data_IF_198755777459
#
_entry.id   IF_198755777459
#
_cell.length_a   1.000
_cell.length_b   1.000
_cell.length_c   1.000
_cell.angle_alpha   90.00
_cell.angle_beta   90.00
_cell.angle_gamma   90.00
#
_symmetry.space_group_name_H-M   'P 1'
#
loop_
_entity.id
_entity.type
_entity.pdbx_description
1 polymer ?
#
# COMPACT_ATOMS: atom_id res chain seq x y z
N UNK A 1 -35.99 34.78 33.33
CA UNK A 1 -34.51 35.10 34.34
C UNK A 1 -33.52 34.16 33.84
N UNK A 2 -32.33 33.98 33.34
CA UNK A 2 -31.59 33.61 32.15
C UNK A 2 -31.26 31.74 32.70
N UNK A 3 -31.70 30.73 31.91
CA UNK A 3 -30.75 30.20 30.77
C UNK A 3 -29.41 29.04 31.89
N UNK A 4 -29.96 28.15 32.01
CA UNK A 4 -29.84 26.56 31.35
C UNK A 4 -28.50 26.38 31.07
N UNK A 5 -27.77 24.91 31.86
CA UNK A 5 -27.17 24.16 31.42
C UNK A 5 -25.42 24.10 31.12
N UNK A 6 -25.08 23.76 32.07
CA UNK A 6 -23.45 23.18 31.64
C UNK A 6 -23.31 21.66 31.48
N UNK A 7 -23.82 21.29 30.12
CA UNK A 7 -23.47 20.22 30.03
C UNK A 7 -22.04 19.70 29.10
N UNK A 8 -21.24 19.30 29.70
CA UNK A 8 -19.77 19.47 29.50
C UNK A 8 -19.75 18.46 28.31
N UNK A 9 -19.50 19.07 27.11
CA UNK A 9 -18.95 18.54 25.74
C UNK A 9 -18.22 17.30 26.18
N UNK A 10 -18.60 16.01 26.34
CA UNK A 10 -18.26 14.78 26.14
C UNK A 10 -19.25 14.08 24.95
N UNK A 11 -18.99 14.64 23.63
CA UNK A 11 -19.11 13.79 22.49
C UNK A 11 -17.92 13.12 22.15
N UNK A 12 -18.04 11.56 22.49
CA UNK A 12 -17.42 10.55 22.04
C UNK A 12 -16.55 10.51 20.66
N UNK A 13 -15.95 11.05 19.78
CA UNK A 13 -15.63 10.36 18.59
C UNK A 13 -15.29 8.80 19.07
N UNK A 14 -15.41 8.24 18.80
CA UNK A 14 -14.97 6.74 18.63
C UNK A 14 -14.03 6.68 17.48
N UNK A 15 -12.51 6.78 17.66
CA UNK A 15 -11.67 6.86 16.64
C UNK A 15 -11.59 5.51 16.48
N UNK A 16 -11.32 4.69 15.55
CA UNK A 16 -11.44 2.76 14.79
C UNK A 16 -9.69 2.25 14.40
N UNK A 17 -9.53 3.49 13.34
CA UNK A 17 -8.11 3.05 13.23
C UNK A 17 -7.56 4.82 12.93
N UNK A 18 -5.87 4.52 13.15
CA UNK A 18 -4.82 5.49 13.64
C UNK A 18 -3.78 5.41 12.41
N UNK A 19 -3.38 6.46 11.72
CA UNK A 19 -2.56 6.33 11.09
C UNK A 19 -1.04 7.96 11.46
N UNK A 20 -0.48 7.36 12.20
CA UNK A 20 0.83 8.48 12.52
C UNK A 20 1.96 8.91 11.30
N UNK A 21 2.05 10.10 11.26
CA UNK A 21 3.22 10.51 10.63
C UNK A 21 3.89 11.29 11.18
N UNK A 22 5.44 10.46 10.99
CA UNK A 22 6.74 11.02 11.68
C UNK A 22 7.00 10.50 13.03
N UNK A 23 8.34 9.92 12.83
CA UNK A 23 9.57 10.57 12.48
C UNK A 23 10.73 9.92 11.65
N UNK A 24 11.38 9.81 11.24
CA UNK A 24 12.80 9.76 10.51
C UNK A 24 13.60 9.83 11.85
N UNK A 25 14.33 8.74 12.62
CA UNK A 25 15.34 8.76 13.61
C UNK A 25 16.75 9.12 12.49
N UNK A 26 17.18 10.79 12.89
CA UNK A 26 18.47 11.51 13.14
C UNK A 26 18.81 11.64 14.21
N UNK A 27 19.77 11.57 14.54
CA UNK A 27 20.69 11.67 16.03
C UNK A 27 21.41 13.36 16.22
N UNK A 28 21.12 14.10 16.80
CA UNK A 28 21.37 15.17 18.15
C UNK A 28 21.46 16.43 17.16
N UNK A 29 21.04 17.65 18.02
CA UNK A 29 20.03 18.97 18.01
C UNK A 29 20.98 20.26 16.86
N UNK A 30 20.10 20.29 16.43
CA UNK A 30 19.92 21.69 15.71
C UNK A 30 18.15 22.14 15.68
N UNK A 31 18.14 23.34 16.75
CA UNK A 31 16.73 23.48 16.94
C UNK A 31 15.34 23.21 16.12
N UNK A 32 15.35 22.31 16.75
CA UNK A 32 13.89 21.36 16.17
C UNK A 32 12.60 22.32 16.09
N UNK A 33 12.33 22.75 15.25
CA UNK A 33 11.33 23.28 14.80
C UNK A 33 9.93 22.13 15.35
N UNK A 34 9.56 21.74 16.35
CA UNK A 34 8.60 21.10 16.81
C UNK A 34 7.65 20.19 15.48
N UNK A 35 8.28 19.52 15.35
CA UNK A 35 7.79 18.86 13.87
C UNK A 35 6.15 18.20 14.48
N UNK A 36 4.98 18.98 14.58
CA UNK A 36 3.78 18.09 14.96
C UNK A 36 3.71 16.91 13.94
N UNK A 37 3.59 16.12 14.26
CA UNK A 37 3.16 14.76 13.96
C UNK A 37 1.63 15.05 13.55
N UNK A 38 1.41 14.71 12.15
CA UNK A 38 -0.02 14.75 11.94
C UNK A 38 -0.90 13.28 12.00
N UNK A 39 -1.76 13.04 12.25
CA UNK A 39 -2.80 12.02 12.56
C UNK A 39 -3.77 11.88 11.49
N UNK A 40 -3.90 11.06 10.97
CA UNK A 40 -5.01 10.91 9.68
C UNK A 40 -5.51 9.57 10.50
N UNK A 41 -7.02 9.69 10.93
CA UNK A 41 -7.88 8.70 11.48
C UNK A 41 -8.94 9.00 10.69
N UNK A 42 -10.03 8.12 10.83
CA UNK A 42 -11.07 7.34 10.63
C UNK A 42 -12.38 7.88 12.07
N UNK A 43 -13.29 8.93 11.87
CA UNK A 43 -14.74 9.31 13.06
C UNK A 43 -15.21 9.09 12.50
N UNK A 44 -16.70 8.60 13.24
CA UNK A 44 -17.93 9.24 12.88
C UNK A 44 -18.45 10.74 13.56
N UNK A 45 -19.16 11.49 12.48
CA UNK A 45 -19.86 12.81 12.92
C UNK A 45 -21.38 12.39 13.39
N UNK A 46 -21.87 12.49 13.59
CA UNK A 46 -23.67 12.70 13.75
C UNK A 46 -24.27 13.23 12.91
N UNK A 47 -23.39 14.65 12.26
CA UNK A 47 -23.96 15.03 10.97
C UNK A 47 -23.53 14.58 9.50
N UNK A 48 -22.69 14.40 9.28
CA UNK A 48 -21.69 14.03 8.01
C UNK A 48 -21.48 11.86 8.08
N UNK A 49 -21.55 11.41 8.72
CA UNK A 49 -21.37 10.30 9.16
C UNK A 49 -19.85 9.82 9.47
N UNK A 50 -19.08 8.84 8.41
CA UNK A 50 -17.93 8.29 8.28
C UNK A 50 -17.00 9.50 7.54
N UNK A 51 -16.17 10.10 8.29
CA UNK A 51 -15.03 10.70 7.68
C UNK A 51 -13.56 10.52 7.97
N UNK A 52 -12.70 10.86 7.18
CA UNK A 52 -11.40 10.84 7.13
C UNK A 52 -10.94 12.29 8.12
N UNK A 53 -10.44 12.28 9.30
CA UNK A 53 -10.09 13.54 9.66
C UNK A 53 -8.64 13.65 9.74
N UNK A 54 -7.83 14.93 9.92
CA UNK A 54 -6.32 14.93 10.55
C UNK A 54 -6.26 15.62 11.68
N UNK A 55 -5.43 14.97 12.65
CA UNK A 55 -5.43 15.99 13.98
C UNK A 55 -3.76 16.40 14.41
N UNK A 56 -3.31 17.16 14.51
CA UNK A 56 -2.29 17.66 15.56
C UNK A 56 -2.50 17.04 17.42
N UNK A 57 -3.39 16.29 17.42
CA UNK A 57 -3.29 15.87 19.14
C UNK A 57 -4.09 16.60 19.52
N UNK A 58 -4.79 18.04 19.20
CA UNK A 58 -5.55 19.21 19.30
C UNK A 58 -6.69 18.93 18.67
N UNK A 59 -7.44 19.61 19.73
CA UNK A 59 -9.39 19.99 19.27
C UNK A 59 -9.15 21.08 18.26
N UNK A 60 -8.01 22.14 18.74
CA UNK A 60 -8.43 22.83 17.39
C UNK A 60 -7.71 22.69 15.91
N UNK A 61 -6.50 21.94 16.07
CA UNK A 61 -5.76 21.17 14.80
C UNK A 61 -6.49 19.81 14.81
N UNK A 62 -7.56 19.89 15.08
CA UNK A 62 -8.38 18.88 14.28
C UNK A 62 -9.32 19.58 13.23
N UNK A 63 -9.33 18.71 11.97
CA UNK A 63 -10.51 19.19 11.19
C UNK A 63 -10.55 17.53 10.14
N UNK A 64 -11.71 17.45 9.32
CA UNK A 64 -12.48 16.71 8.70
C UNK A 64 -11.96 16.83 6.94
N UNK A 65 -11.19 16.12 6.32
CA UNK A 65 -10.10 16.23 5.36
C UNK A 65 -11.40 15.59 4.67
N UNK A 66 -12.12 14.34 4.80
CA UNK A 66 -12.91 13.91 3.64
C UNK A 66 -14.28 13.80 3.93
N UNK A 67 -15.40 14.77 3.33
CA UNK A 67 -16.83 14.77 4.38
C UNK A 67 -17.13 13.40 4.33
N UNK A 68 -17.76 13.00 5.54
CA UNK A 68 -18.48 11.64 5.26
C UNK A 68 -19.34 11.06 4.70
N UNK A 69 -19.01 9.53 5.41
CA UNK A 69 -20.05 8.20 4.25
C UNK A 69 -21.04 8.13 5.26
N UNK A 70 -22.18 7.60 4.69
CA UNK A 70 -23.02 6.71 5.56
C UNK A 70 -22.62 5.02 5.92
N UNK A 71 -21.44 4.94 4.73
CA UNK A 71 -20.96 3.60 5.25
C UNK A 71 -19.50 3.95 5.79
N UNK A 72 -18.75 2.25 6.47
CA UNK A 72 -17.86 2.70 7.16
C UNK A 72 -16.27 2.74 6.50
N UNK A 73 -15.55 3.73 6.54
CA UNK A 73 -14.51 3.89 5.50
C UNK A 73 -12.83 2.91 5.93
N UNK A 74 -12.06 2.83 5.34
CA UNK A 74 -11.02 2.75 5.54
C UNK A 74 -9.86 3.45 5.53
N UNK A 75 -8.69 3.54 5.72
CA UNK A 75 -7.88 4.30 5.50
C UNK A 75 -6.26 3.91 6.02
N UNK A 76 -5.81 3.69 4.49
CA UNK A 76 -4.27 3.01 4.93
C UNK A 76 -3.51 4.49 4.25
N UNK A 77 -2.43 4.38 4.90
CA UNK A 77 -1.48 5.80 4.68
C UNK A 77 -0.44 4.82 4.16
N UNK A 78 0.69 5.72 3.70
CA UNK A 78 1.68 4.98 2.84
C UNK A 78 2.96 6.06 2.75
N UNK A 79 4.34 6.20 3.49
CA UNK A 79 5.10 6.98 3.32
C UNK A 79 5.50 6.98 1.96
N UNK A 80 5.44 8.00 1.71
CA UNK A 80 6.55 8.34 -0.26
C UNK A 80 7.05 9.67 0.19
N UNK A 81 8.48 9.99 0.19
CA UNK A 81 8.86 11.04 0.20
C UNK A 81 8.93 11.48 1.84
N UNK A 82 8.52 12.77 1.34
CA UNK A 82 8.42 14.15 2.16
C UNK A 82 6.85 13.92 2.50
N UNK A 83 5.94 13.16 2.02
CA UNK A 83 3.97 13.26 2.25
C UNK A 83 3.96 12.20 2.42
N UNK A 84 2.55 11.65 2.73
CA UNK A 84 1.78 10.51 2.52
C UNK A 84 0.83 10.49 1.94
N UNK A 85 0.86 9.04 0.87
CA UNK A 85 -0.40 8.91 0.03
C UNK A 85 -1.59 8.18 1.04
N UNK A 86 -2.93 8.28 1.17
CA UNK A 86 -3.90 7.94 1.64
C UNK A 86 -4.61 7.35 0.67
N UNK A 87 -4.81 5.95 0.71
CA UNK A 87 -6.02 4.89 -0.11
C UNK A 87 -6.81 5.28 1.26
N UNK A 88 -8.34 5.98 0.81
CA UNK A 88 -9.18 5.50 1.52
C UNK A 88 -10.62 4.58 0.40
N UNK A 89 -11.03 4.02 1.06
CA UNK A 89 -11.98 2.59 0.61
C UNK A 89 -12.88 2.81 1.38
N UNK A 90 -14.39 2.32 0.77
CA UNK A 90 -15.29 1.93 1.69
C UNK A 90 -15.23 0.60 2.05
N UNK A 91 -15.52 0.12 3.17
CA UNK A 91 -15.53 -1.60 3.50
C UNK A 91 -16.45 -2.38 2.83
N UNK A 92 -17.64 -1.57 2.18
CA UNK A 92 -18.54 -2.55 1.18
C UNK A 92 -18.08 -2.69 -0.27
N UNK A 93 -17.74 -4.00 -0.16
CA UNK A 93 -17.40 -4.51 -1.85
C UNK A 93 -17.92 -3.49 -2.62
N UNK A 94 -18.93 -3.04 -3.22
CA UNK A 94 -19.44 -2.09 -4.28
C UNK A 94 -19.38 -1.16 -4.30
N UNK A 95 -18.74 -0.42 -5.63
CA UNK A 95 -18.39 0.67 -6.04
C UNK A 95 -19.19 1.86 -5.25
N UNK A 96 -17.93 2.55 -4.21
CA UNK A 96 -18.66 3.82 -3.81
C UNK A 96 -17.90 4.98 -4.23
N UNK A 97 -18.53 6.26 -4.61
CA UNK A 97 -18.05 7.27 -4.59
C UNK A 97 -17.16 7.79 -4.14
N UNK A 98 -16.15 7.16 -2.91
CA UNK A 98 -15.47 7.53 -1.97
C UNK A 98 -14.03 6.63 -2.50
N UNK A 99 -13.90 6.05 -3.01
CA UNK A 99 -12.55 5.61 -3.05
C UNK A 99 -11.86 6.44 -3.76
N UNK A 100 -10.67 6.55 -3.00
CA UNK A 100 -9.24 7.69 -3.70
C UNK A 100 -8.36 7.72 -3.10
N UNK A 101 -7.26 7.73 -3.74
CA UNK A 101 -5.78 8.02 -3.15
C UNK A 101 -5.67 9.97 -3.37
N UNK A 102 -5.20 9.75 -1.95
CA UNK A 102 -5.12 11.17 -1.56
C UNK A 102 -3.74 11.58 -1.09
N UNK A 103 -3.37 12.37 -1.50
CA UNK A 103 -1.57 13.01 -1.06
C UNK A 103 -1.74 14.10 -0.13
N UNK A 104 -1.36 13.52 1.16
CA UNK A 104 -1.04 14.74 2.46
C UNK A 104 0.87 14.91 2.68
N UNK A 105 0.48 16.35 2.57
CA UNK A 105 1.89 16.95 2.69
C UNK A 105 2.47 17.11 4.51
N UNK A 106 3.73 16.77 4.46
CA UNK A 106 4.05 17.63 5.93
C UNK A 106 3.33 19.13 5.97
N UNK A 107 3.37 19.44 5.25
CA UNK A 107 2.44 20.79 6.34
C UNK A 107 0.46 20.82 6.41
N UNK A 108 0.54 19.45 6.14
CA UNK A 108 -0.75 18.93 6.55
C UNK A 108 -2.01 19.55 5.34
N UNK A 109 -1.53 19.95 4.18
CA UNK A 109 -2.23 20.13 3.15
C UNK A 109 -2.46 18.62 2.34
N UNK A 110 -4.01 18.43 2.73
CA UNK A 110 -4.23 17.19 1.60
C UNK A 110 -4.92 17.72 0.24
N UNK A 111 -5.06 17.08 -1.04
CA UNK A 111 -5.22 16.56 -1.71
C UNK A 111 -5.37 15.72 -2.62
N UNK A 112 -6.81 15.38 -3.24
CA UNK A 112 -6.86 14.28 -4.02
C UNK A 112 -6.32 14.04 -5.76
N UNK A 113 -5.49 13.12 -5.43
CA UNK A 113 -4.63 12.79 -6.58
C UNK A 113 -6.14 12.44 -7.91
N UNK A 114 -5.92 13.46 -8.51
CA UNK A 114 -7.10 13.36 -10.06
C UNK A 114 -6.17 12.81 -11.28
N UNK A 115 -6.38 11.33 -11.47
CA UNK A 115 -5.65 11.13 -12.25
C UNK A 115 -6.47 9.86 -13.16
N UNK A 116 -6.47 9.57 -14.22
CA UNK A 116 -7.40 8.64 -14.98
C UNK A 116 -7.48 7.65 -14.45
N UNK A 117 -6.02 6.77 -13.83
CA UNK A 117 -5.58 5.50 -13.79
C UNK A 117 -5.92 5.34 -12.09
N UNK A 118 -6.56 6.14 -11.53
CA UNK A 118 -6.91 6.27 -10.13
C UNK A 118 -8.19 6.62 -9.85
N UNK A 119 -9.00 7.34 -10.75
CA UNK A 119 -10.37 7.60 -10.12
C UNK A 119 -11.18 6.34 -10.10
N UNK A 120 -11.16 5.37 -10.75
CA UNK A 120 -11.98 4.73 -10.53
C UNK A 120 -11.39 3.36 -10.00
N UNK A 121 -10.68 3.43 -8.76
CA UNK A 121 -10.15 2.13 -7.49
C UNK A 121 -11.35 0.88 -6.98
N UNK A 122 -11.72 0.27 -7.98
CA UNK A 122 -12.84 -0.35 -7.47
C UNK A 122 -12.60 -1.40 -6.82
N UNK A 123 -11.09 -2.58 -7.29
CA UNK A 123 -10.49 -3.29 -6.45
C UNK A 123 -9.17 -3.27 -6.08
N UNK A 124 -9.08 -1.77 -5.93
CA UNK A 124 -7.90 -1.22 -5.12
C UNK A 124 -7.03 -2.15 -4.30
N UNK A 125 -5.90 -2.44 -4.50
CA UNK A 125 -4.90 -3.14 -3.34
C UNK A 125 -3.45 -2.34 -3.64
N UNK A 126 -3.35 -2.07 -2.57
CA UNK A 126 -1.58 -1.01 -2.58
C UNK A 126 -0.50 -2.18 -1.81
N UNK A 127 0.17 -1.92 -2.25
CA UNK A 127 1.52 -2.29 -1.80
C UNK A 127 2.24 -1.81 -0.98
N UNK A 128 3.13 -1.78 0.21
CA UNK A 128 4.19 -0.85 0.59
C UNK A 128 4.98 -0.08 -0.42
N UNK A 129 5.11 1.20 -0.01
CA UNK A 129 6.40 2.13 -0.69
C UNK A 129 7.46 1.37 -1.47
N UNK A 130 7.76 1.25 -2.57
CA UNK A 130 9.75 0.97 -3.21
C UNK A 130 10.05 1.85 -3.65
N UNK A 131 11.31 1.92 -3.42
CA UNK A 131 12.02 3.27 -3.81
C UNK A 131 11.15 4.59 -4.45
N UNK A 132 10.61 5.10 -3.26
CA UNK A 132 9.54 6.28 -3.44
C UNK A 132 8.44 6.43 -4.09
N UNK A 133 7.89 5.17 -4.53
CA UNK A 133 6.47 4.69 -4.95
C UNK A 133 5.41 4.14 -4.39
N UNK A 134 4.55 4.22 -4.46
CA UNK A 134 3.14 3.30 -4.26
C UNK A 134 2.85 2.38 -5.53
N UNK A 135 2.64 1.05 -5.15
CA UNK A 135 2.26 0.46 -6.40
C UNK A 135 0.74 -0.04 -6.24
N UNK A 136 -0.45 0.24 -6.81
CA UNK A 136 -1.71 -0.02 -6.87
C UNK A 136 -2.09 -0.93 -7.75
N UNK A 137 -2.88 -2.31 -7.26
CA UNK A 137 -3.59 -3.09 -8.17
C UNK A 137 -4.75 -2.56 -8.54
N UNK A 138 -5.10 -2.31 -9.42
CA UNK A 138 -6.63 -2.58 -9.47
C UNK A 138 -7.54 -3.23 -10.99
N UNK A 139 -8.38 -3.52 -11.11
CA UNK A 139 -8.77 -4.79 -12.54
C UNK A 139 -7.51 -5.41 -13.03
N UNK A 140 -6.57 -6.07 -12.58
CA UNK A 140 -5.80 -6.82 -12.77
C UNK A 140 -4.84 -6.12 -13.69
N UNK A 141 -4.63 -4.58 -13.33
CA UNK A 141 -3.26 -3.59 -13.77
C UNK A 141 -2.35 -3.37 -12.51
N UNK A 142 -1.30 -2.77 -13.22
CA UNK A 142 -0.31 -2.28 -11.84
C UNK A 142 -0.36 -1.27 -11.97
N UNK A 143 -0.49 -0.23 -10.78
CA UNK A 143 -0.43 1.16 -11.69
C UNK A 143 1.00 1.41 -10.37
N UNK A 144 1.59 2.67 -10.54
CA UNK A 144 3.06 3.40 -9.85
C UNK A 144 3.03 4.74 -9.87
N UNK A 145 2.47 4.89 -9.12
CA UNK A 145 2.75 6.60 -8.35
C UNK A 145 3.66 6.90 -7.18
N UNK A 146 4.42 8.51 -7.60
CA UNK A 146 4.92 8.99 -6.56
C UNK A 146 3.85 10.11 -5.84
N UNK A 147 2.72 10.36 -6.25
CA UNK A 147 1.99 11.18 -5.78
C UNK A 147 1.45 12.27 -6.42
N UNK A 148 2.08 12.24 -7.99
CA UNK A 148 1.43 13.33 -8.29
C UNK A 148 0.35 12.70 -9.60
N UNK A 149 0.62 13.86 -10.62
CA UNK A 149 -0.59 13.39 -11.80
C UNK A 149 0.77 12.77 -12.98
N UNK A 150 1.81 13.55 -12.97
CA UNK A 150 3.09 13.06 -14.17
C UNK A 150 3.73 12.22 -13.76
N UNK A 151 3.98 11.63 -12.52
CA UNK A 151 4.62 10.31 -11.98
C UNK A 151 3.61 9.35 -11.38
N UNK A 152 2.32 9.17 -11.64
CA UNK A 152 1.33 8.32 -11.94
C UNK A 152 1.35 7.23 -13.24
N UNK A 153 1.51 6.26 -13.30
CA UNK A 153 1.36 5.00 -14.54
C UNK A 153 1.36 3.85 -14.48
N UNK A 154 0.86 3.52 -15.53
CA UNK A 154 0.38 1.99 -15.39
C UNK A 154 1.66 1.21 -15.35
N UNK A 155 2.12 0.58 -15.23
CA UNK A 155 3.20 -0.85 -14.97
C UNK A 155 2.48 -2.13 -16.31
N UNK A 156 3.33 -1.96 -17.41
CA UNK A 156 2.82 -2.93 -17.86
C UNK A 156 3.28 -3.55 -18.35
N UNK A 157 2.77 -4.94 -18.15
CA UNK A 157 3.04 -6.10 -18.63
C UNK A 157 1.70 -6.82 -18.92
N UNK A 158 1.99 -8.27 -19.48
CA UNK A 158 0.78 -9.16 -19.92
C UNK A 158 -0.34 -9.07 -18.79
N UNK A 159 -1.57 -9.37 -19.30
CA UNK A 159 -2.95 -9.08 -18.06
C UNK A 159 -2.58 -9.78 -16.95
N UNK A 160 -2.48 -9.20 -16.01
CA UNK A 160 -2.00 -10.32 -14.92
C UNK A 160 -3.04 -10.74 -14.17
N UNK A 161 -3.40 -11.66 -13.75
CA UNK A 161 -3.95 -12.50 -12.40
C UNK A 161 -4.63 -11.77 -11.27
N UNK A 162 -3.23 -11.43 -11.02
CA UNK A 162 -2.88 -11.18 -9.51
C UNK A 162 -1.19 -10.76 -9.86
N UNK A 163 -1.20 -9.74 -8.89
CA UNK A 163 0.21 -9.44 -8.04
C UNK A 163 0.05 -9.65 -6.50
N UNK A 164 1.18 -10.44 -6.16
CA UNK A 164 1.46 -10.72 -5.18
C UNK A 164 2.15 -10.25 -3.90
N UNK A 165 3.24 -9.65 -4.16
CA UNK A 165 4.15 -8.91 -3.49
C UNK A 165 4.99 -7.87 -4.89
N UNK A 166 5.25 -6.44 -4.32
CA UNK A 166 6.59 -5.87 -4.41
C UNK A 166 7.43 -5.35 -3.93
N UNK A 167 8.54 -5.20 -4.28
CA UNK A 167 10.00 -5.42 -2.99
C UNK A 167 10.78 -4.21 -3.91
N UNK A 168 12.13 -4.57 -3.42
CA UNK A 168 13.02 -4.06 -3.62
C UNK A 168 13.76 -5.58 -3.99
N UNK A 169 14.69 -5.67 -5.02
CA UNK A 169 15.65 -6.73 -4.86
C UNK A 169 16.89 -6.17 -6.20
N UNK A 170 18.16 -6.30 -5.51
CA UNK A 170 19.36 -6.12 -6.10
C UNK A 170 19.63 -4.57 -6.77
N UNK A 171 18.85 -3.80 -5.72
CA UNK A 171 18.81 -2.01 -6.38
C UNK A 171 17.69 -1.83 -7.27
N UNK A 172 16.95 -3.10 -7.98
CA UNK A 172 15.57 -2.72 -8.65
C UNK A 172 14.45 -3.05 -8.08
N UNK A 173 13.01 -2.28 -8.46
CA UNK A 173 11.77 -2.40 -8.13
C UNK A 173 11.64 -4.19 -8.51
N UNK A 174 11.13 -4.81 -7.81
CA UNK A 174 10.65 -6.40 -8.19
C UNK A 174 8.92 -6.38 -8.13
N UNK A 175 8.66 -7.85 -8.38
CA UNK A 175 7.32 -7.90 -7.86
C UNK A 175 7.05 -9.34 -8.26
N UNK A 176 6.55 -10.10 -8.04
CA UNK A 176 6.05 -11.39 -8.22
C UNK A 176 4.48 -11.26 -8.47
N UNK A 177 3.72 -12.19 -9.85
CA UNK A 177 2.56 -11.84 -10.13
C UNK A 177 2.37 -13.29 -10.55
N UNK A 178 0.84 -13.80 -10.41
CA UNK A 178 0.38 -14.61 -11.46
C UNK A 178 0.08 -14.38 -12.86
N UNK A 179 0.39 -15.26 -13.93
CA UNK A 179 -0.24 -14.55 -15.25
C UNK A 179 -1.31 -15.60 -15.51
N UNK A 180 -2.48 -15.56 -16.39
CA UNK A 180 -3.36 -16.21 -16.94
C UNK A 180 -2.88 -17.29 -17.26
N UNK A 181 -3.37 -18.45 -16.82
CA UNK A 181 -2.92 -20.20 -16.85
C UNK A 181 -2.06 -20.52 -15.90
N UNK A 182 -1.75 -20.14 -14.33
CA UNK A 182 -1.19 -20.80 -13.69
C UNK A 182 0.22 -21.17 -13.09
N UNK A 183 1.39 -20.13 -14.22
CA UNK A 183 1.92 -19.66 -13.99
C UNK A 183 2.83 -18.42 -13.44
N UNK A 184 3.44 -18.59 -12.04
CA UNK A 184 4.14 -17.69 -11.30
C UNK A 184 5.24 -16.87 -11.93
N UNK A 185 5.51 -15.43 -11.98
CA UNK A 185 6.41 -14.67 -12.66
C UNK A 185 6.66 -13.91 -11.73
N UNK A 186 8.61 -13.92 -11.08
CA UNK A 186 9.12 -12.99 -10.92
C UNK A 186 9.30 -11.86 -11.76
N UNK A 187 9.38 -10.58 -11.64
CA UNK A 187 9.39 -9.18 -12.59
C UNK A 187 10.49 -8.38 -12.42
N UNK A 188 10.81 -7.35 -13.13
CA UNK A 188 11.52 -6.28 -12.44
C UNK A 188 10.67 -5.58 -13.86
N UNK A 189 10.86 -3.71 -12.68
CA UNK A 189 10.39 -2.94 -13.32
C UNK A 189 10.96 -2.12 -13.95
N UNK A 190 11.03 -1.56 -15.07
CA UNK A 190 12.02 -0.41 -15.64
C UNK A 190 11.17 0.92 -14.97
N UNK A 191 11.73 1.74 -14.01
CA UNK A 191 11.46 2.84 -14.39
C UNK A 191 11.55 3.56 -14.79
N UNK A 192 12.48 3.52 -15.87
CA UNK A 192 12.00 5.20 -17.06
C UNK A 192 11.01 4.87 -17.74
N UNK A 193 10.72 3.31 -18.65
CA UNK A 193 9.74 3.36 -19.04
C UNK A 193 8.28 3.09 -18.77
N UNK A 194 8.16 2.58 -17.48
CA UNK A 194 7.00 1.93 -16.78
C UNK A 194 6.61 0.93 -17.29
N UNK A 195 7.55 0.01 -17.89
CA UNK A 195 7.21 -1.55 -17.98
C UNK A 195 7.79 -2.53 -17.04
N UNK A 196 8.00 -3.50 -17.71
CA UNK A 196 8.36 -4.65 -17.02
C UNK A 196 8.98 -6.17 -17.48
N UNK A 197 9.79 -6.29 -17.45
CA UNK A 197 10.37 -7.95 -17.91
C UNK A 197 10.13 -9.07 -16.86
N UNK A 198 9.87 -10.15 -17.91
CA UNK A 198 9.60 -11.42 -16.68
C UNK A 198 11.25 -11.51 -16.76
N UNK A 199 11.82 -11.84 -15.28
CA UNK A 199 12.77 -12.68 -15.06
C UNK A 199 13.01 -14.37 -14.78
N UNK A 200 12.14 -14.95 -14.41
CA UNK A 200 11.68 -15.87 -14.76
C UNK A 200 10.50 -16.72 -14.17
N UNK A 201 10.09 -17.33 -14.61
CA UNK A 201 8.53 -18.44 -14.43
C UNK A 201 8.82 -19.26 -13.77
N UNK A 202 7.87 -19.67 -12.80
CA UNK A 202 7.72 -20.88 -12.33
C UNK A 202 6.39 -21.72 -12.68
N UNK A 203 6.85 -22.94 -13.01
CA UNK A 203 5.21 -23.56 -13.29
C UNK A 203 4.68 -23.42 -11.64
N UNK A 204 3.53 -23.24 -12.00
CA UNK A 204 2.48 -24.43 -11.03
C UNK A 204 2.48 -25.90 -11.16
N UNK A 205 2.48 -26.54 -10.40
CA UNK A 205 2.46 -28.70 -10.33
C UNK A 205 1.31 -28.45 -9.50
N UNK A 206 0.45 -28.90 -9.85
CA UNK A 206 -0.79 -29.93 -9.21
C UNK A 206 -1.93 -28.81 -9.86
N UNK A 207 -1.89 -27.44 -10.19
CA UNK A 207 -3.12 -26.65 -9.85
C UNK A 207 -3.63 -26.34 -8.28
N UNK A 208 -3.16 -26.66 -7.77
CA UNK A 208 -3.60 -25.98 -6.10
C UNK A 208 -2.37 -25.37 -5.62
N UNK A 209 -2.02 -24.03 -5.51
CA UNK A 209 -1.14 -23.38 -4.68
C UNK A 209 -1.07 -22.08 -5.10
N UNK A 210 -1.56 -21.24 -4.56
CA UNK A 210 -1.45 -19.46 -4.63
C UNK A 210 0.00 -19.89 -3.43
N UNK A 211 0.69 -19.44 -3.92
CA UNK A 211 2.09 -18.74 -2.60
C UNK A 211 1.18 -17.52 -1.93
N UNK A 212 0.85 -18.55 -0.23
CA UNK A 212 -0.08 -17.03 0.00
C UNK A 212 1.21 -16.04 0.94
N UNK A 213 2.35 -16.61 0.98
CA UNK A 213 3.48 -15.76 1.29
C UNK A 213 4.45 -15.24 0.48
N UNK A 214 4.64 -13.57 0.73
CA UNK A 214 5.88 -13.16 0.00
C UNK A 214 6.54 -13.35 0.44
N UNK A 215 7.56 -13.44 -0.68
CA UNK A 215 9.16 -13.58 -0.89
C UNK A 215 10.06 -13.06 0.27
N UNK A 216 10.92 -13.73 1.05
CA UNK A 216 11.85 -13.16 2.08
C UNK A 216 13.27 -12.77 1.76
N UNK A 217 13.35 -11.70 1.22
CA UNK A 217 14.96 -11.25 1.30
C UNK A 217 15.86 -11.63 1.69
N UNK A 218 17.02 -12.43 2.13
CA UNK A 218 18.15 -12.41 2.31
C UNK A 218 19.55 -12.23 1.28
N UNK A 219 19.84 -11.26 1.90
CA UNK A 219 21.41 -10.68 1.07
C UNK A 219 20.98 -10.40 -0.11
N UNK A 220 21.37 -10.97 -1.60
CA UNK A 220 21.59 -11.20 -2.67
C UNK A 220 20.43 -12.03 -2.87
N UNK A 221 20.18 -12.85 -1.90
CA UNK A 221 18.93 -13.77 -2.43
C UNK A 221 17.50 -13.52 -1.91
N UNK A 222 16.49 -14.25 -2.85
CA UNK A 222 15.22 -14.78 -2.60
C UNK A 222 14.78 -16.21 -1.99
N UNK A 223 14.05 -15.99 -0.29
CA UNK A 223 13.73 -17.29 -0.31
C UNK A 223 12.07 -16.88 -0.68
N UNK A 224 11.83 -18.33 -1.30
CA UNK A 224 10.65 -18.47 -1.50
C UNK A 224 9.74 -20.07 -1.17
N UNK A 225 8.81 -20.27 -0.81
CA UNK A 225 8.03 -21.65 -0.17
C UNK A 225 7.33 -21.97 -1.69
N UNK A 226 7.43 -23.28 -2.26
CA UNK A 226 7.21 -23.89 -3.28
C UNK A 226 6.33 -25.18 -2.93
N UNK A 227 5.25 -25.29 -3.84
CA UNK A 227 4.71 -26.13 -3.70
C UNK A 227 5.03 -27.79 -4.68
N UNK A 228 5.31 -28.70 -4.42
CA UNK A 228 5.41 -29.99 -4.77
C UNK A 228 4.76 -31.24 -4.75
N UNK A 229 4.25 -31.92 -6.23
CA UNK A 229 3.37 -33.18 -5.72
C UNK A 229 4.58 -33.92 -4.94
N UNK A 230 5.80 -34.38 -5.11
CA UNK A 230 6.22 -35.16 -4.02
C UNK A 230 6.87 -34.34 -3.01
N UNK A 231 7.03 -33.49 -2.66
CA UNK A 231 7.36 -32.92 -1.12
C UNK A 231 6.44 -32.02 -0.49
N UNK A 232 5.08 -31.80 -1.20
CA UNK A 232 4.56 -30.48 -0.69
C UNK A 232 5.17 -29.36 -0.62
N UNK A 233 5.11 -27.84 0.14
CA UNK A 233 5.45 -26.99 0.73
C UNK A 233 6.91 -27.10 1.02
N UNK A 234 7.94 -26.57 0.74
CA UNK A 234 9.24 -26.24 0.65
C UNK A 234 10.44 -25.20 0.66
N UNK A 235 11.05 -24.80 1.07
CA UNK A 235 12.26 -23.48 0.79
C UNK A 235 13.00 -23.45 -0.22
N UNK A 236 12.56 -22.51 -1.31
CA UNK A 236 13.77 -22.44 -2.32
C UNK A 236 14.29 -21.48 -2.36
N UNK A 237 15.36 -21.66 -2.55
CA UNK A 237 16.56 -20.05 -3.01
C UNK A 237 16.62 -19.62 -3.96
N UNK A 238 16.80 -18.23 -4.93
CA UNK A 238 16.78 -18.03 -5.92
C UNK A 238 17.79 -16.73 -5.93
N UNK A 239 18.71 -16.68 -7.02
CA UNK A 239 18.78 -15.36 -7.30
C UNK A 239 18.82 -14.36 -7.70
N UNK A 240 17.47 -14.78 -8.76
CA UNK A 240 16.76 -13.65 -9.37
C UNK A 240 16.79 -14.57 -10.78
N UNK A 241 17.40 -15.96 -11.19
CA UNK A 241 17.30 -16.22 -12.33
C UNK A 241 16.85 -17.60 -12.25
N UNK A 242 16.18 -18.23 -13.72
CA UNK A 242 15.93 -19.31 -13.65
C UNK A 242 16.73 -20.16 -13.32
N UNK A 243 18.07 -20.55 -13.86
CA UNK A 243 18.81 -21.32 -13.63
C UNK A 243 19.44 -21.49 -11.68
N UNK A 244 19.47 -20.14 -11.20
CA UNK A 244 19.68 -19.90 -9.90
C UNK A 244 18.51 -20.11 -9.00
N UNK A 245 17.59 -20.92 -9.35
CA UNK A 245 15.83 -20.65 -8.33
C UNK A 245 16.00 -22.53 -8.26
N UNK A 246 16.49 -22.94 -7.26
CA UNK A 246 16.51 -24.49 -6.69
C UNK A 246 15.50 -24.98 -4.73
N UNK A 247 15.56 -26.08 -4.81
CA UNK A 247 15.11 -26.29 -3.39
C UNK A 247 15.98 -26.18 -2.53
N UNK A 248 16.11 -25.28 -1.18
CA UNK A 248 17.16 -25.95 -0.01
C UNK A 248 17.25 -27.28 -0.15
N UNK A 249 18.04 -28.15 -0.65
CA UNK A 249 18.80 -29.68 -0.56
C UNK A 249 19.50 -29.97 0.18
N UNK A 250 20.29 -28.96 0.26
CA UNK A 250 21.52 -29.16 0.67
C UNK A 250 22.55 -28.53 1.71
N UNK A 251 22.00 -27.88 2.64
CA UNK A 251 22.60 -26.99 4.08
C UNK A 251 22.48 -27.81 5.14
N UNK A 252 22.97 -28.72 5.02
CA UNK A 252 23.31 -29.95 6.12
C UNK A 252 24.38 -30.61 5.85
N UNK A 253 25.23 -30.24 4.97
CA UNK A 253 26.64 -30.44 4.67
C UNK A 253 28.06 -29.65 5.24
#
# INVERSE_FOLDING_TARGET
>A
MRIRSLMSVRNLMSALAVAVLGAAAIPQPVAAKKSVALTAFIAQSPKSGWGVYVSDGTSAGTSELIAGSKEMLRLSAYPVGDKSLLLVTNDALRVSDQTGLYVLTRSGKLQKLNHPLIENLTEARAFAPVRGRLYVVNNGKLISTDGTQKGTREISAAPFYSVTSVFEFNGRTSFISSLMNTTEAFQIIDEATASSSVLFLMPRQGGRGSYSEPPTLFGDKLILTRRTDASGYEPWVSDGTAEGTDPQRYWLS
#
